data_IF_330265245238
#
_entry.id   IF_330265245238
#
_cell.length_a   1.000
_cell.length_b   1.000
_cell.length_c   1.000
_cell.angle_alpha   90.00
_cell.angle_beta   90.00
_cell.angle_gamma   90.00
#
_symmetry.space_group_name_H-M   'P 1'
#
loop_
_entity.id
_entity.type
_entity.pdbx_description
1 polymer ?
#
# COMPACT_ATOMS: atom_id res chain seq x y z
N UNK A 1 -20.15 10.49 14.30
CA UNK A 1 -19.03 9.50 13.82
C UNK A 1 -18.37 8.98 14.41
N UNK A 2 -18.02 8.09 14.80
CA UNK A 2 -16.92 7.40 15.75
C UNK A 2 -15.46 8.11 15.67
N UNK A 3 -14.77 8.49 16.25
CA UNK A 3 -13.35 9.08 15.84
C UNK A 3 -12.23 7.94 15.42
N UNK A 4 -12.54 6.76 16.53
CA UNK A 4 -11.60 5.40 15.42
C UNK A 4 -11.85 4.78 14.11
N UNK A 5 -13.55 5.37 13.66
CA UNK A 5 -13.70 4.82 12.46
C UNK A 5 -13.19 5.68 11.03
N UNK A 6 -13.06 6.92 11.46
CA UNK A 6 -12.80 8.53 11.00
C UNK A 6 -11.22 8.19 10.26
N UNK A 7 -10.25 8.01 11.87
CA UNK A 7 -8.89 8.19 11.51
C UNK A 7 -8.75 6.47 10.29
N UNK A 8 -9.45 5.51 10.38
CA UNK A 8 -8.98 4.25 9.48
C UNK A 8 -9.75 4.76 8.35
N UNK A 9 -10.75 5.71 7.83
CA UNK A 9 -10.96 5.85 6.75
C UNK A 9 -10.18 7.39 6.24
N UNK A 10 -10.14 8.23 6.70
CA UNK A 10 -8.74 9.10 6.34
C UNK A 10 -7.56 8.23 5.23
N UNK A 11 -6.66 7.30 6.71
CA UNK A 11 -5.67 6.86 6.46
C UNK A 11 -5.83 5.49 4.71
N UNK A 12 -7.66 5.11 4.99
CA UNK A 12 -7.99 4.20 3.49
C UNK A 12 -7.92 5.25 2.69
N UNK A 13 -8.48 6.53 2.39
CA UNK A 13 -8.94 7.63 1.56
C UNK A 13 -6.88 8.23 1.39
N UNK A 14 -6.11 7.89 2.05
CA UNK A 14 -4.89 8.73 2.01
C UNK A 14 -4.15 7.36 1.21
N UNK A 15 -4.09 6.12 1.35
CA UNK A 15 -3.83 4.62 0.35
C UNK A 15 -4.34 5.24 -1.07
N UNK A 16 -5.76 5.31 -1.18
CA UNK A 16 -6.18 5.54 -2.57
C UNK A 16 -5.36 7.16 -3.33
N UNK A 17 -4.57 8.05 -2.57
CA UNK A 17 -4.28 8.95 -3.37
C UNK A 17 -2.63 8.95 -3.43
N UNK A 18 -2.04 7.81 -2.47
CA UNK A 18 -1.04 7.35 -2.77
C UNK A 18 -0.47 6.55 -4.09
N UNK A 19 -1.57 5.72 -3.84
CA UNK A 19 -1.72 4.70 -4.96
C UNK A 19 -1.59 5.52 -6.46
N UNK A 20 -2.59 6.18 -6.30
CA UNK A 20 -2.81 7.42 -7.40
C UNK A 20 -1.90 7.83 -8.00
N UNK A 21 -1.10 8.56 -7.10
CA UNK A 21 0.11 9.34 -7.05
C UNK A 21 1.58 8.20 -8.02
N UNK A 22 1.66 7.29 -6.98
CA UNK A 22 2.74 6.26 -7.58
C UNK A 22 2.45 5.72 -9.33
N UNK A 23 0.73 5.38 -9.45
CA UNK A 23 0.44 4.87 -10.43
C UNK A 23 0.98 5.93 -11.74
N UNK A 24 0.75 7.22 -11.62
CA UNK A 24 0.93 8.74 -12.30
C UNK A 24 2.85 8.32 -12.60
N UNK A 25 3.53 8.37 -11.58
CA UNK A 25 4.98 8.32 -11.44
C UNK A 25 5.44 7.36 -12.24
N UNK A 26 4.60 6.25 -12.18
CA UNK A 26 4.91 5.01 -12.91
C UNK A 26 5.01 5.27 -14.54
N UNK A 27 3.64 5.82 -14.80
CA UNK A 27 3.45 5.82 -16.44
C UNK A 27 3.99 7.08 -16.46
N UNK A 28 4.59 7.94 -16.43
CA UNK A 28 5.27 9.20 -16.46
C UNK A 28 6.95 8.79 -17.10
N UNK A 29 6.42 8.67 -18.27
CA UNK A 29 7.62 8.01 -19.11
C UNK A 29 8.69 9.58 -19.25
N UNK A 30 9.70 9.51 -18.67
CA UNK A 30 10.94 10.19 -18.71
C UNK A 30 11.30 11.73 -19.49
N UNK A 31 9.77 12.40 -19.02
CA UNK A 31 9.98 14.28 -18.94
C UNK A 31 9.42 14.76 -18.14
N UNK A 32 8.18 14.20 -17.04
CA UNK A 32 7.73 15.07 -16.13
C UNK A 32 8.00 14.82 -14.44
N UNK A 33 7.71 15.72 -14.46
CA UNK A 33 8.11 16.22 -12.90
C UNK A 33 7.31 15.22 -12.00
N UNK A 34 8.24 14.56 -11.37
CA UNK A 34 7.70 13.53 -10.40
C UNK A 34 6.43 14.11 -9.35
N UNK A 35 5.51 13.75 -9.42
CA UNK A 35 4.03 14.29 -8.22
C UNK A 35 5.02 13.87 -6.94
N UNK A 36 4.01 15.07 -6.40
CA UNK A 36 4.26 14.98 -4.88
C UNK A 36 3.18 14.11 -3.89
N UNK A 37 4.11 13.05 -3.24
CA UNK A 37 2.77 12.27 -2.39
C UNK A 37 2.39 12.76 -1.19
N UNK A 38 0.55 12.84 -1.05
CA UNK A 38 -0.19 13.44 -0.15
C UNK A 38 0.71 13.34 1.25
N UNK A 39 0.59 14.21 2.03
CA UNK A 39 1.04 14.06 3.56
C UNK A 39 -0.03 13.16 4.50
N UNK A 40 0.66 12.48 4.96
CA UNK A 40 0.40 11.38 5.79
C UNK A 40 -0.98 12.13 6.52
N UNK A 41 -2.11 11.42 6.68
CA UNK A 41 -2.93 12.13 8.13
C UNK A 41 -2.47 12.00 9.38
N UNK A 42 -3.31 13.12 10.49
CA UNK A 42 -2.64 12.92 11.53
C UNK A 42 -3.93 12.49 12.14
N UNK A 43 -4.15 11.03 12.98
CA UNK A 43 -5.29 10.64 13.55
C UNK A 43 -5.59 11.46 14.73
N UNK A 44 -6.77 11.52 15.60
CA UNK A 44 -6.90 12.28 16.53
C UNK A 44 -6.21 11.86 17.62
N UNK A 45 -5.84 12.36 18.47
CA UNK A 45 -5.08 12.15 19.57
C UNK A 45 -6.24 11.12 20.32
N UNK A 46 -5.53 9.66 21.06
CA UNK A 46 -6.95 9.46 21.76
C UNK A 46 -7.61 8.05 21.07
N UNK A 47 -7.60 7.65 19.45
CA UNK A 47 -7.79 7.24 18.88
C UNK A 47 -6.80 5.80 19.04
N UNK A 48 -7.60 4.57 19.08
CA UNK A 48 -6.67 3.54 18.84
C UNK A 48 -5.66 3.15 17.97
N UNK A 49 -6.13 3.77 16.65
CA UNK A 49 -4.71 4.12 15.70
C UNK A 49 -3.94 4.81 15.99
N UNK A 50 -4.22 6.06 15.91
CA UNK A 50 -3.47 7.05 16.61
C UNK A 50 -2.33 6.59 18.07
N UNK A 51 -3.04 5.58 18.96
CA UNK A 51 -1.76 4.83 19.57
C UNK A 51 -1.38 3.84 19.07
N UNK A 52 -1.83 3.18 18.65
CA UNK A 52 -1.14 2.03 17.67
C UNK A 52 0.69 2.95 16.87
N UNK A 53 0.16 3.79 16.07
CA UNK A 53 1.16 4.63 15.59
C UNK A 53 2.30 5.00 16.56
N UNK A 54 1.79 6.08 17.56
CA UNK A 54 3.05 6.58 18.45
C UNK A 54 3.51 5.00 19.22
N UNK A 55 2.59 3.60 19.38
CA UNK A 55 3.32 2.59 20.06
C UNK A 55 4.70 1.80 19.43
N UNK A 56 4.45 1.93 18.24
CA UNK A 56 5.31 1.24 17.21
C UNK A 56 6.19 2.32 16.40
N UNK A 57 5.87 3.74 16.80
CA UNK A 57 6.71 4.31 15.73
C UNK A 57 6.72 4.45 14.04
N UNK A 58 5.47 4.12 14.03
CA UNK A 58 5.25 3.48 13.13
C UNK A 58 5.22 4.67 11.40
N UNK A 59 5.88 4.80 10.59
CA UNK A 59 6.10 5.99 9.38
C UNK A 59 5.33 5.78 8.30
N UNK A 60 5.25 6.52 7.36
CA UNK A 60 4.47 6.29 6.33
C UNK A 60 4.28 5.04 5.63
N UNK A 61 5.28 4.62 5.27
CA UNK A 61 5.97 3.56 5.03
C UNK A 61 4.82 2.01 5.42
N UNK A 62 5.57 2.18 7.25
CA UNK A 62 4.74 1.22 7.52
C UNK A 62 3.12 1.23 7.90
N UNK A 63 2.74 2.53 7.65
CA UNK A 63 1.32 2.91 7.68
C UNK A 63 1.03 1.94 6.34
N UNK A 64 1.70 2.47 5.32
CA UNK A 64 1.37 1.97 3.96
C UNK A 64 0.58 0.78 4.09
N UNK A 65 2.47 -0.03 4.54
CA UNK A 65 1.79 -1.74 4.95
C UNK A 65 1.25 -1.75 5.18
N UNK A 66 0.39 -1.43 6.75
CA UNK A 66 -1.12 -1.80 7.24
C UNK A 66 -2.13 -1.80 6.22
N UNK A 67 -2.28 -0.31 5.81
CA UNK A 67 -3.34 0.22 5.05
C UNK A 67 -3.90 -1.02 4.40
N UNK A 68 -2.59 -1.56 3.25
CA UNK A 68 -2.67 -2.61 1.93
C UNK A 68 -3.15 -3.38 2.58
N UNK A 69 -2.44 -4.33 3.62
CA UNK A 69 -2.66 -5.29 3.93
C UNK A 69 -4.81 -5.33 4.12
N UNK A 70 -4.76 -4.09 4.95
CA UNK A 70 -6.37 -4.49 5.42
C UNK A 70 -7.48 -3.70 4.21
N UNK A 71 -7.01 -3.02 3.18
CA UNK A 71 -7.81 -2.75 1.92
C UNK A 71 -8.67 -3.98 1.60
N UNK A 72 -8.36 -5.21 1.29
CA UNK A 72 -9.00 -6.74 0.78
C UNK A 72 -9.95 -6.79 1.68
N UNK A 73 -9.87 -6.05 2.71
CA UNK A 73 -11.48 -6.97 3.96
C UNK A 73 -12.20 -5.58 4.32
N UNK A 74 -11.54 -4.80 4.29
CA UNK A 74 -12.65 -3.43 3.93
C UNK A 74 -12.49 -2.58 2.97
N UNK A 75 -12.29 -1.85 1.76
CA UNK A 75 -12.52 -1.68 0.77
C UNK A 75 -11.70 -2.44 -0.41
N UNK A 76 -12.15 -3.47 -0.67
CA UNK A 76 -12.28 -3.88 -1.49
C UNK A 76 -11.34 -3.32 -3.01
N UNK A 77 -12.53 -2.63 -3.20
CA UNK A 77 -12.19 -1.93 -4.30
C UNK A 77 -11.34 -0.75 -4.68
N UNK A 78 -10.75 -0.41 -3.61
CA UNK A 78 -9.27 0.36 -3.71
C UNK A 78 -8.21 -0.55 -4.13
N UNK A 79 -8.37 -1.46 -4.44
CA UNK A 79 -7.25 -2.57 -4.89
C UNK A 79 -7.47 -2.84 -6.61
N UNK A 80 -9.03 -2.33 -7.09
CA UNK A 80 -9.06 -2.61 -8.43
C UNK A 80 -7.81 -1.73 -9.29
N UNK A 81 -7.33 -0.83 -8.97
CA UNK A 81 -6.17 -0.24 -9.70
C UNK A 81 -4.99 -0.77 -10.16
N UNK A 82 -4.96 -2.22 -9.80
CA UNK A 82 -4.13 -3.02 -9.79
C UNK A 82 -4.24 -4.17 -10.93
N UNK A 83 -5.96 -3.68 -11.62
CA UNK A 83 -6.35 -4.53 -12.45
C UNK A 83 -5.90 -3.98 -14.05
N UNK A 84 -5.38 -2.86 -13.91
CA UNK A 84 -4.70 -2.28 -15.10
C UNK A 84 -4.22 -3.57 -15.98
N UNK A 85 -4.63 -3.16 -17.23
CA UNK A 85 -3.76 -4.26 -18.21
C UNK A 85 -2.83 -3.36 -18.96
N UNK A 86 -1.96 -3.91 -19.25
CA UNK A 86 -0.72 -3.64 -20.30
C UNK A 86 -1.89 -3.84 -21.85
N UNK A 87 -1.92 -3.07 -22.32
CA UNK A 87 -2.97 -2.83 -23.53
C UNK A 87 -1.78 -3.32 -24.82
N UNK A 88 -0.79 -3.36 -25.29
CA UNK A 88 0.26 -4.53 -25.58
C UNK A 88 0.55 -5.63 -25.31
N UNK A 89 -0.11 -6.30 -24.13
CA UNK A 89 0.51 -7.90 -23.88
C UNK A 89 -1.15 -8.53 -23.82
N UNK A 90 -2.30 -7.67 -23.24
CA UNK A 90 -3.34 -8.06 -22.80
C UNK A 90 -3.25 -9.15 -21.45
N UNK A 91 -2.05 -8.29 -20.70
CA UNK A 91 -1.90 -9.35 -19.30
C UNK A 91 -1.63 -7.87 -17.92
N UNK A 92 -1.79 -8.26 -16.83
CA UNK A 92 -0.70 -7.41 -15.74
C UNK A 92 0.34 -7.14 -15.96
N UNK A 93 0.79 -6.07 -15.29
CA UNK A 93 2.04 -5.43 -14.93
C UNK A 93 2.80 -6.84 -13.69
N UNK A 94 3.65 -7.11 -14.04
CA UNK A 94 4.20 -7.87 -13.04
C UNK A 94 4.93 -7.42 -11.60
N UNK A 95 5.38 -5.87 -12.41
CA UNK A 95 5.97 -4.67 -11.05
C UNK A 95 5.17 -4.65 -10.15
N UNK A 96 3.62 -4.74 -10.30
CA UNK A 96 2.40 -4.56 -9.07
C UNK A 96 2.50 -5.63 -8.50
N UNK A 97 2.52 -7.04 -8.70
CA UNK A 97 2.94 -7.81 -7.86
C UNK A 97 1.24 -8.37 -7.28
N UNK A 98 0.76 -9.18 -6.81
CA UNK A 98 -0.65 -9.70 -5.86
C UNK A 98 -0.83 -10.33 -6.85
N UNK A 99 -2.01 -11.15 -6.71
CA UNK A 99 -3.07 -12.29 -7.54
C UNK A 99 -4.26 -12.06 -6.97
N UNK A 100 -4.69 -12.06 -8.44
CA UNK A 100 -6.53 -12.59 -7.69
C UNK A 100 -7.29 -13.37 -6.76
N UNK A 101 -8.08 -13.22 -5.82
CA UNK A 101 -8.96 -13.90 -4.97
C UNK A 101 -9.33 -15.09 -5.58
N UNK A 102 -9.55 -16.18 -5.52
CA UNK A 102 -10.25 -17.52 -5.95
C UNK A 102 -11.89 -17.52 -5.87
N UNK A 103 -12.15 -16.46 -4.86
CA UNK A 103 -13.06 -16.99 -4.40
C UNK A 103 -14.07 -15.69 -4.22
N UNK A 104 -13.60 -14.57 -4.95
CA UNK A 104 -14.59 -13.28 -4.69
C UNK A 104 -13.50 -12.69 -5.93
N UNK A 105 -12.48 -12.53 -6.22
CA UNK A 105 -12.14 -11.97 -7.77
C UNK A 105 -11.71 -10.66 -6.92
N UNK A 106 -11.31 -10.30 -6.14
CA UNK A 106 -10.50 -9.03 -6.09
C UNK A 106 -9.39 -9.24 -5.76
N UNK A 107 -8.07 -8.53 -5.75
CA UNK A 107 -6.81 -8.21 -5.78
C UNK A 107 -6.25 -8.52 -4.63
N UNK A 108 -5.21 -9.06 -4.64
CA UNK A 108 -4.42 -9.66 -3.10
C UNK A 108 -3.07 -9.07 -2.90
N UNK A 109 -2.90 -7.70 -2.41
CA UNK A 109 -1.43 -7.59 -2.54
C UNK A 109 -0.54 -8.11 -1.65
N UNK A 110 0.91 -8.27 -2.21
CA UNK A 110 2.26 -8.80 -2.27
C UNK A 110 2.82 -7.61 -1.39
N UNK A 111 4.42 -8.05 -0.89
CA UNK A 111 5.50 -7.65 -0.49
C UNK A 111 6.05 -6.71 -2.13
N UNK A 112 5.60 -7.58 -3.60
CA UNK A 112 5.75 -6.42 -4.42
C UNK A 112 4.76 -5.41 -4.65
N UNK A 113 3.83 -5.33 -4.33
CA UNK A 113 2.72 -4.33 -4.53
C UNK A 113 3.22 -3.67 -3.43
N UNK A 114 3.45 -3.83 -2.46
CA UNK A 114 3.87 -2.71 -1.55
C UNK A 114 5.17 -1.71 -1.90
N UNK A 115 6.40 -2.52 -2.62
CA UNK A 115 7.46 -2.64 -3.27
C UNK A 115 7.05 -0.83 -4.17
N UNK A 116 6.21 -1.62 -5.35
CA UNK A 116 5.86 -0.90 -6.43
C UNK A 116 5.60 0.17 -5.32
N UNK A 117 4.64 0.55 -4.79
CA UNK A 117 3.69 1.79 -4.22
C UNK A 117 5.23 2.55 -3.26
N UNK A 118 6.28 1.78 -2.42
CA UNK A 118 7.41 2.44 -1.71
C UNK A 118 8.19 3.47 -2.47
N UNK A 119 8.89 2.72 -3.35
CA UNK A 119 9.44 3.39 -4.61
C UNK A 119 8.69 4.09 -5.96
N UNK A 120 7.44 4.11 -5.99
CA UNK A 120 6.99 5.00 -7.28
C UNK A 120 6.22 6.13 -6.01
N UNK A 121 6.24 5.74 -5.07
CA UNK A 121 5.80 7.39 -3.86
C UNK A 121 6.90 7.65 -3.20
N UNK A 122 7.79 7.65 -3.55
CA UNK A 122 9.50 8.25 -2.82
C UNK A 122 9.73 7.94 -1.45
N UNK A 123 8.96 7.17 -0.93
CA UNK A 123 9.10 6.20 0.52
C UNK A 123 10.37 5.57 0.22
N UNK A 124 10.69 4.95 -0.34
CA UNK A 124 11.47 4.14 0.02
C UNK A 124 12.79 4.06 -1.31
N UNK A 125 13.98 3.23 -0.88
CA UNK A 125 14.95 3.47 -2.38
C UNK A 125 14.19 1.67 -2.38
N UNK A 126 14.62 1.49 -3.88
CA UNK A 126 14.17 0.04 -3.55
C UNK A 126 15.18 -1.36 -3.23
N UNK A 127 16.26 -0.90 -2.90
CA UNK A 127 17.01 -1.85 -1.70
C UNK A 127 16.78 -1.78 -0.58
N UNK A 128 16.08 -0.52 0.31
CA UNK A 128 15.79 -0.82 1.62
C UNK A 128 14.11 -1.39 1.53
N UNK A 129 13.31 -1.80 0.77
CA UNK A 129 12.20 -1.91 0.85
C UNK A 129 12.22 -3.68 1.16
N UNK A 130 13.12 -4.52 1.06
CA UNK A 130 13.49 -5.40 1.56
C UNK A 130 13.45 -5.74 3.17
N UNK A 131 14.40 -4.94 3.79
CA UNK A 131 14.77 -4.63 4.99
C UNK A 131 13.19 -4.32 5.84
N UNK A 132 12.13 -3.92 5.50
CA UNK A 132 10.96 -3.28 5.81
C UNK A 132 10.46 -4.74 5.43
N UNK A 133 10.18 -5.61 4.58
CA UNK A 133 9.77 -6.87 4.96
C UNK A 133 10.62 -7.97 5.33
N UNK A 134 11.49 -8.33 5.25
CA UNK A 134 12.41 -9.34 6.45
C UNK A 134 12.81 -8.88 7.67
N UNK A 135 12.78 -7.87 8.13
CA UNK A 135 13.26 -7.62 9.84
C UNK A 135 11.40 -7.84 10.37
N UNK A 136 12.29 -8.25 11.57
CA UNK A 136 10.81 -8.51 12.77
C UNK A 136 10.87 -6.80 13.25
N UNK A 137 9.79 -6.14 12.33
CA UNK A 137 9.68 -5.06 12.78
C UNK A 137 7.96 -5.63 13.66
N UNK A 138 7.57 -4.89 14.12
CA UNK A 138 5.68 -5.23 15.03
C UNK A 138 4.83 -5.62 13.78
N UNK A 139 5.03 -5.52 12.29
CA UNK A 139 4.20 -5.99 11.39
C UNK A 139 4.38 -7.29 10.74
N UNK A 140 5.85 -7.73 10.92
CA UNK A 140 6.27 -9.38 10.33
C UNK A 140 6.34 -10.33 11.17
N UNK A 141 5.38 -9.92 11.79
CA UNK A 141 4.99 -11.51 13.06
C UNK A 141 3.56 -12.00 12.66
N UNK A 142 2.77 -11.40 11.65
CA UNK A 142 1.80 -11.60 11.25
C UNK A 142 1.83 -11.49 9.09
N UNK A 143 1.24 -12.61 8.68
CA UNK A 143 1.65 -12.74 7.66
C UNK A 143 0.65 -11.90 6.76
N UNK A 144 0.76 -10.23 6.77
CA UNK A 144 -0.03 -9.44 6.34
C UNK A 144 -0.15 -9.22 5.04
N UNK A 145 1.39 -9.18 4.59
CA UNK A 145 2.15 -9.15 3.13
C UNK A 145 3.17 -10.27 2.83
N UNK A 146 3.37 -11.22 2.17
CA UNK A 146 4.13 -11.84 1.74
C UNK A 146 5.41 -11.45 0.53
N UNK A 147 6.11 -11.73 0.49
CA UNK A 147 7.25 -11.74 -0.51
C UNK A 147 7.73 -13.43 -0.27
N UNK A 148 6.95 -14.41 -1.24
CA UNK A 148 6.94 -15.69 -1.38
C UNK A 148 6.07 -16.15 -2.49
N UNK A 149 6.31 -17.46 -2.98
CA UNK A 149 5.58 -18.22 -3.94
C UNK A 149 3.86 -18.00 -3.85
N UNK A 150 2.90 -17.53 -4.40
CA UNK A 150 1.55 -17.32 -4.55
C UNK A 150 1.15 -19.02 -4.23
N UNK A 151 0.58 -19.32 -3.65
CA UNK A 151 -0.08 -20.68 -3.08
C UNK A 151 -1.24 -20.96 -4.68
#
# INVERSE_FOLDING_TARGET
MNPHHQALEAELAWLSQVQETAFANYFATEAGALQVLPAAPNPEPGTHYAALLTRYALGPAERLALMLALAPHWQPELLDIYFHKNEMYDRGFSEFGGFTAQYHGGFMPTGETLRFLLVHAGLAWPGEVVELLQHPRPLAAQPLLTVGPVP
#
